data_IF_832786394269
#
_entry.id   IF_832786394269
#
_cell.length_a   1.000
_cell.length_b   1.000
_cell.length_c   1.000
_cell.angle_alpha   90.00
_cell.angle_beta   90.00
_cell.angle_gamma   90.00
#
_symmetry.space_group_name_H-M   'P 1'
#
loop_
_entity.id
_entity.type
_entity.pdbx_description
1 polymer ?
#
# COMPACT_ATOMS: atom_id res chain seq x y z
N UNK A 1 19.00 -22.80 -1.84
CA UNK A 1 18.30 -21.51 -2.29
C UNK A 1 16.58 -22.36 -2.88
N UNK A 2 15.70 -21.50 -2.83
CA UNK A 2 14.59 -22.39 -3.43
C UNK A 2 14.53 -22.27 -4.80
N UNK A 3 14.05 -23.25 -5.10
CA UNK A 3 13.96 -23.38 -6.82
C UNK A 3 12.09 -22.98 -7.02
N UNK A 4 12.25 -21.34 -7.47
CA UNK A 4 10.84 -21.30 -7.97
C UNK A 4 10.32 -21.41 -9.62
N UNK A 5 11.03 -21.97 -10.01
CA UNK A 5 10.87 -22.77 -11.40
C UNK A 5 9.69 -23.60 -11.54
N UNK A 6 9.24 -24.78 -10.92
CA UNK A 6 7.80 -25.45 -10.62
C UNK A 6 7.32 -25.53 -9.83
N UNK A 7 7.36 -23.91 -8.73
CA UNK A 7 6.42 -24.24 -8.09
C UNK A 7 6.20 -22.56 -7.38
N UNK A 8 4.91 -22.10 -8.13
CA UNK A 8 4.85 -20.44 -7.34
C UNK A 8 3.93 -20.11 -6.02
N UNK A 9 4.35 -21.23 -4.94
CA UNK A 9 3.21 -20.62 -3.53
C UNK A 9 3.89 -20.02 -3.04
N UNK A 10 5.29 -19.99 -3.75
CA UNK A 10 6.20 -18.57 -2.40
C UNK A 10 6.15 -17.57 -3.19
N UNK A 11 5.32 -17.28 -4.06
CA UNK A 11 5.52 -16.18 -5.20
C UNK A 11 4.17 -14.87 -4.81
N UNK A 12 4.38 -13.74 -4.47
CA UNK A 12 3.50 -13.07 -4.28
C UNK A 12 3.69 -12.18 -5.36
N UNK A 13 2.48 -11.36 -6.05
CA UNK A 13 2.36 -10.25 -7.07
C UNK A 13 2.23 -8.74 -6.25
N UNK A 14 2.73 -7.50 -6.61
CA UNK A 14 2.38 -6.09 -6.50
C UNK A 14 0.96 -6.23 -7.52
N UNK A 15 0.09 -5.90 -6.93
CA UNK A 15 -0.84 -5.56 -8.42
C UNK A 15 -0.83 -4.78 -9.22
N UNK A 16 -0.31 -3.78 -8.66
CA UNK A 16 0.02 -2.13 -9.22
C UNK A 16 0.94 -2.73 -10.49
N UNK A 17 1.89 -3.99 -10.19
CA UNK A 17 2.92 -4.58 -11.64
C UNK A 17 2.07 -4.42 -12.65
N UNK A 18 0.74 -5.37 -12.44
CA UNK A 18 -0.30 -5.70 -13.59
C UNK A 18 -1.19 -5.25 -13.81
N UNK A 19 -1.67 -3.90 -12.99
CA UNK A 19 -3.07 -3.46 -13.28
C UNK A 19 -2.86 -3.14 -14.79
N UNK A 20 -2.41 -2.94 -15.45
CA UNK A 20 -2.71 -2.84 -16.92
C UNK A 20 -2.03 -3.55 -17.48
N UNK A 21 -2.50 -4.11 -18.81
CA UNK A 21 -2.51 -5.24 -19.19
C UNK A 21 -3.13 -4.64 -20.99
N UNK A 22 -2.26 -4.63 -22.02
CA UNK A 22 -2.39 -4.59 -23.41
C UNK A 22 -3.18 -2.58 -23.30
N UNK A 23 -2.77 -1.88 -22.15
CA UNK A 23 -2.94 -0.79 -22.38
C UNK A 23 -4.25 -0.64 -21.61
N UNK A 24 -5.28 -0.87 -21.15
CA UNK A 24 -6.18 -1.17 -20.56
C UNK A 24 -6.18 -1.91 -18.86
N UNK A 25 -6.74 -0.82 -17.97
CA UNK A 25 -6.67 -1.41 -16.88
C UNK A 25 -7.40 -2.79 -16.60
N UNK A 26 -7.27 -3.89 -15.46
CA UNK A 26 -7.87 -4.86 -14.90
C UNK A 26 -8.38 -4.56 -13.75
N UNK A 27 -9.59 -4.86 -13.75
CA UNK A 27 -10.16 -4.86 -12.49
C UNK A 27 -9.28 -6.08 -11.61
N UNK A 28 -9.40 -5.68 -10.40
CA UNK A 28 -8.79 -6.58 -9.58
C UNK A 28 -9.53 -7.62 -9.49
N UNK A 29 -10.77 -8.33 -9.27
CA UNK A 29 -10.89 -9.75 -9.40
C UNK A 29 -10.67 -9.99 -10.76
N UNK A 30 -10.42 -9.54 -11.56
CA UNK A 30 -10.12 -10.55 -13.08
C UNK A 30 -8.47 -10.76 -12.39
N UNK A 31 -7.68 -9.83 -11.90
CA UNK A 31 -6.34 -10.42 -11.59
C UNK A 31 -6.04 -11.37 -10.54
N UNK A 32 -6.81 -11.60 -9.48
CA UNK A 32 -6.70 -12.50 -8.61
C UNK A 32 -7.44 -14.14 -8.87
N UNK A 33 -7.98 -13.84 -10.44
CA UNK A 33 -8.23 -15.02 -10.75
C UNK A 33 -7.44 -15.64 -11.74
N UNK A 34 -7.01 -14.47 -12.60
CA UNK A 34 -5.44 -15.11 -13.18
C UNK A 34 -4.39 -15.60 -12.71
N UNK A 35 -4.00 -14.57 -11.34
CA UNK A 35 -3.14 -15.46 -10.06
C UNK A 35 -3.62 -16.47 -9.35
N UNK A 36 -4.42 -16.69 -9.32
CA UNK A 36 -5.08 -18.49 -9.09
C UNK A 36 -5.05 -19.72 -10.23
N UNK A 37 -5.65 -18.93 -11.52
CA UNK A 37 -5.29 -19.34 -12.77
C UNK A 37 -3.41 -19.84 -12.58
N UNK A 38 -2.49 -19.44 -12.19
CA UNK A 38 -1.02 -19.35 -12.52
C UNK A 38 -0.43 -20.03 -11.18
N UNK A 39 -1.23 -20.34 -10.57
CA UNK A 39 -0.84 -21.19 -8.65
C UNK A 39 -0.11 -20.28 -7.66
N UNK A 40 -0.49 -19.26 -8.23
CA UNK A 40 0.22 -17.69 -7.61
C UNK A 40 -0.93 -18.09 -6.39
N UNK A 41 -0.12 -18.06 -4.83
CA UNK A 41 -1.27 -17.87 -3.41
C UNK A 41 -0.98 -17.02 -2.81
N UNK A 42 -0.08 -15.63 -3.38
CA UNK A 42 -0.38 -14.31 -2.36
C UNK A 42 -0.42 -13.46 -3.24
N UNK A 43 -0.52 -12.02 -3.02
CA UNK A 43 -1.03 -10.61 -3.69
C UNK A 43 -0.75 -9.61 -2.84
N UNK A 44 -0.39 -8.83 -3.37
CA UNK A 44 -0.39 -7.01 -2.83
C UNK A 44 -1.24 -6.24 -3.28
N UNK A 45 -2.46 -6.44 -3.21
CA UNK A 45 -3.19 -5.36 -3.87
C UNK A 45 -2.63 -3.67 -3.25
N UNK A 46 -3.71 -3.14 -4.18
CA UNK A 46 -4.02 -1.31 -4.12
C UNK A 46 -5.48 -1.19 -3.20
N UNK A 47 -5.33 -0.16 -2.41
CA UNK A 47 -6.25 0.04 -1.86
C UNK A 47 -7.58 0.38 -2.94
N UNK A 48 -7.11 1.13 -3.70
CA UNK A 48 -7.55 2.12 -5.16
C UNK A 48 -8.67 0.98 -5.25
N UNK A 49 -8.00 -0.38 -5.85
CA UNK A 49 -8.52 -1.03 -6.77
C UNK A 49 -9.46 -2.13 -5.60
N UNK A 50 -9.42 -2.23 -4.66
CA UNK A 50 -10.14 -3.11 -3.27
C UNK A 50 -11.15 -1.97 -3.25
N UNK A 51 -11.13 -0.51 -2.71
CA UNK A 51 -12.39 0.37 -2.88
C UNK A 51 -13.24 0.14 -4.29
N UNK A 52 -12.78 0.17 -5.32
CA UNK A 52 -13.43 0.63 -6.53
C UNK A 52 -14.49 -1.23 -6.76
N UNK A 53 -14.01 -2.01 -5.82
CA UNK A 53 -14.22 -3.34 -6.35
C UNK A 53 -15.93 -3.75 -4.87
N UNK A 54 -14.94 -3.24 -4.17
CA UNK A 54 -15.85 -3.05 -2.45
C UNK A 54 -14.90 -4.41 -1.66
N UNK A 55 -14.66 -3.95 -0.40
CA UNK A 55 -14.06 -4.78 0.20
C UNK A 55 -14.47 -6.66 0.66
N UNK A 56 -15.38 -6.31 0.91
CA UNK A 56 -16.19 -7.12 0.93
C UNK A 56 -16.63 -8.67 -0.34
N UNK A 57 -16.56 -7.98 -1.34
CA UNK A 57 -16.92 -8.58 -2.18
C UNK A 57 -14.45 -9.74 -2.90
N UNK A 58 -13.97 -8.62 -2.18
CA UNK A 58 -12.74 -8.90 -2.89
C UNK A 58 -12.74 -10.10 -1.44
N UNK A 59 -12.46 -9.76 -0.76
CA UNK A 59 -12.14 -10.89 0.90
C UNK A 59 -12.86 -11.97 0.66
N UNK A 60 -14.23 -12.32 0.39
CA UNK A 60 -15.03 -13.35 -0.61
C UNK A 60 -13.84 -14.22 -1.29
N UNK A 61 -13.87 -13.40 -2.50
CA UNK A 61 -13.49 -14.25 -3.57
C UNK A 61 -11.66 -15.05 -3.21
N UNK A 62 -10.60 -14.06 -2.46
CA UNK A 62 -9.46 -14.48 -2.16
C UNK A 62 -9.86 -15.34 -1.05
N UNK A 63 -10.91 -15.69 -0.17
CA UNK A 63 -11.29 -16.87 0.98
C UNK A 63 -11.52 -17.91 0.26
N UNK A 64 -12.65 -18.06 -1.30
CA UNK A 64 -13.13 -19.30 -1.82
C UNK A 64 -11.64 -19.86 -2.70
N UNK A 65 -10.69 -18.75 -3.41
CA UNK A 65 -9.53 -19.25 -3.90
C UNK A 65 -8.52 -19.57 -3.69
N UNK A 66 -8.13 -19.00 -2.10
CA UNK A 66 -7.30 -19.83 -1.28
C UNK A 66 -6.01 -18.45 -1.70
N UNK A 67 -6.32 -18.07 -1.75
CA UNK A 67 -5.18 -16.43 -2.05
C UNK A 67 -4.83 -15.39 -0.96
N UNK A 68 -3.74 -15.31 -0.49
CA UNK A 68 -3.57 -14.65 1.04
C UNK A 68 -3.14 -13.12 0.31
N UNK A 69 -2.66 -12.14 1.41
CA UNK A 69 -2.24 -10.97 1.14
C UNK A 69 -0.85 -10.60 2.04
N UNK A 70 0.47 -11.01 1.05
CA UNK A 70 1.06 -10.58 1.72
C UNK A 70 1.60 -9.31 2.17
N UNK A 71 1.27 -8.12 1.43
CA UNK A 71 0.80 -6.80 2.10
C UNK A 71 -0.31 -6.43 1.87
N UNK A 72 -1.10 -4.70 2.00
CA UNK A 72 -1.76 -4.47 1.39
C UNK A 72 -1.07 -2.59 1.28
N UNK A 73 -1.31 -2.32 0.29
CA UNK A 73 -0.68 -1.16 -0.39
C UNK A 73 -1.81 -0.02 -0.33
N UNK A 74 -1.87 1.13 0.14
CA UNK A 74 -0.80 1.49 0.49
C UNK A 74 -1.11 2.38 1.62
N UNK A 75 -0.72 2.57 2.76
CA UNK A 75 -0.77 3.81 3.92
C UNK A 75 0.26 4.99 3.59
N UNK A 76 0.73 5.49 4.32
CA UNK A 76 1.72 6.68 4.49
C UNK A 76 1.09 7.92 4.31
N UNK A 77 2.43 8.97 3.69
CA UNK A 77 1.93 10.10 3.01
C UNK A 77 1.44 10.89 4.34
N UNK A 78 2.71 11.17 5.30
CA UNK A 78 2.13 11.80 6.35
C UNK A 78 2.54 13.26 6.05
N UNK A 79 3.53 13.81 5.87
CA UNK A 79 3.75 14.99 6.06
C UNK A 79 2.44 15.84 4.81
N UNK A 80 2.33 17.04 5.48
CA UNK A 80 0.57 17.89 5.23
C UNK A 80 1.34 18.99 5.28
N UNK A 81 0.58 20.09 4.54
CA UNK A 81 0.62 21.78 4.85
C UNK A 81 0.12 21.66 5.83
N UNK A 82 -0.49 21.35 6.79
CA UNK A 82 -1.03 21.95 7.81
C UNK A 82 -1.21 20.63 9.03
N UNK A 83 -2.03 21.07 9.80
CA UNK A 83 -2.20 20.60 10.86
C UNK A 83 -3.66 19.75 10.90
N UNK A 84 -4.50 19.87 9.93
CA UNK A 84 -5.68 19.42 9.42
C UNK A 84 -5.39 18.17 8.61
N UNK A 85 -4.63 18.62 7.63
CA UNK A 85 -3.90 17.38 6.48
C UNK A 85 -3.00 16.35 7.66
N UNK A 86 -2.32 17.01 8.57
CA UNK A 86 -1.73 15.48 9.19
C UNK A 86 -2.75 14.69 9.72
N UNK A 87 -3.69 15.32 10.78
CA UNK A 87 -4.88 14.82 11.02
C UNK A 87 -5.76 13.68 10.21
N UNK A 88 -6.06 14.08 8.92
CA UNK A 88 -6.04 12.82 7.91
C UNK A 88 -5.49 11.98 7.03
N UNK A 89 -4.03 12.59 6.88
CA UNK A 89 -3.12 11.38 6.91
C UNK A 89 -3.21 10.39 8.27
N UNK A 90 -3.22 10.62 9.34
CA UNK A 90 -3.23 9.92 10.01
C UNK A 90 -4.42 9.29 10.51
N UNK A 91 -5.58 9.75 10.35
CA UNK A 91 -7.02 8.83 9.99
C UNK A 91 -7.28 8.28 8.49
N UNK A 92 -6.80 8.07 7.71
CA UNK A 92 -6.54 7.74 6.87
C UNK A 92 -5.18 6.12 6.87
N UNK A 93 -4.54 6.46 7.26
CA UNK A 93 -3.69 5.41 7.99
C UNK A 93 -4.41 4.27 9.04
N UNK A 94 -5.25 4.62 9.87
CA UNK A 94 -6.16 4.33 11.05
C UNK A 94 -7.13 3.15 9.56
N UNK A 95 -7.76 3.76 8.52
CA UNK A 95 -9.02 2.99 7.87
C UNK A 95 -7.58 1.64 7.26
N UNK A 96 -6.85 2.58 6.72
CA UNK A 96 -6.03 1.29 5.88
C UNK A 96 -5.21 0.22 6.70
N UNK A 97 -4.76 0.70 8.03
CA UNK A 97 -5.05 -0.53 9.16
C UNK A 97 -5.92 -1.54 9.46
N UNK A 98 -7.55 -0.96 9.10
CA UNK A 98 -8.52 -1.30 9.88
C UNK A 98 -9.12 -2.62 8.47
N UNK A 99 -8.84 -2.03 7.69
CA UNK A 99 -8.77 -2.40 5.91
C UNK A 99 -8.33 -4.07 5.49
N UNK A 100 -6.76 -3.46 6.31
CA UNK A 100 -5.96 -4.63 5.91
C UNK A 100 -6.08 -5.76 6.97
N UNK A 101 -6.63 -5.35 8.22
CA UNK A 101 -7.58 -6.41 9.09
C UNK A 101 -8.58 -7.40 8.70
N UNK A 102 -9.73 -6.91 8.12
CA UNK A 102 -10.52 -7.00 7.19
C UNK A 102 -10.63 -8.00 6.22
N UNK A 103 -9.29 -7.41 5.27
CA UNK A 103 -8.35 -8.64 4.72
C UNK A 103 -7.60 -9.56 5.10
N UNK A 104 -7.39 -9.89 6.10
CA UNK A 104 -6.49 -10.74 6.90
C UNK A 104 -5.17 -10.57 6.24
N UNK A 105 -4.80 -9.40 5.63
CA UNK A 105 -3.30 -9.15 5.37
C UNK A 105 -1.94 -9.32 6.36
N UNK A 106 -1.31 -9.65 5.77
CA UNK A 106 -0.06 -10.21 6.71
C UNK A 106 1.05 -8.76 6.97
N UNK A 107 0.70 -7.38 6.35
CA UNK A 107 0.86 -6.41 7.04
C UNK A 107 0.15 -4.80 6.07
N UNK A 108 0.20 -3.66 6.62
CA UNK A 108 0.12 -2.63 5.66
C UNK A 108 1.35 -2.12 5.21
N UNK A 109 1.57 -1.95 4.09
CA UNK A 109 2.83 -1.17 3.74
C UNK A 109 2.54 0.41 3.56
N UNK A 110 3.33 1.11 4.46
CA UNK A 110 3.71 2.65 4.50
C UNK A 110 4.60 3.58 3.65
N UNK A 111 4.45 3.46 3.16
CA UNK A 111 5.14 4.38 1.57
C UNK A 111 5.16 5.83 2.05
N UNK A 112 6.84 5.89 2.46
CA UNK A 112 7.39 7.08 3.26
C UNK A 112 8.32 7.92 2.24
N UNK A 113 8.64 9.24 2.58
CA UNK A 113 9.55 10.08 1.81
C UNK A 113 9.15 11.04 0.71
N UNK A 114 7.71 11.18 0.79
CA UNK A 114 7.12 11.78 -0.21
C UNK A 114 7.12 13.48 0.46
N UNK A 115 7.06 14.68 -0.33
CA UNK A 115 6.70 15.83 0.37
C UNK A 115 5.13 16.29 0.04
N UNK A 116 4.82 16.85 0.86
CA UNK A 116 2.75 17.03 0.71
C UNK A 116 2.78 17.86 -1.04
N UNK A 117 2.28 16.85 -1.25
CA UNK A 117 1.61 17.08 -2.62
C UNK A 117 2.48 17.06 -4.50
N UNK A 118 3.68 16.51 -3.66
CA UNK A 118 5.02 15.70 -4.39
C UNK A 118 4.06 15.04 -5.43
N UNK A 119 3.34 13.91 -5.38
CA UNK A 119 2.47 13.06 -6.37
C UNK A 119 1.76 13.75 -7.21
N UNK A 120 1.16 15.13 -7.08
CA UNK A 120 0.15 16.13 -7.87
C UNK A 120 1.26 17.17 -8.21
N UNK A 121 2.85 16.65 -8.54
CA UNK A 121 3.02 18.01 -9.01
C UNK A 121 3.47 19.23 -8.58
N UNK A 122 3.08 18.95 -7.04
CA UNK A 122 2.81 20.46 -6.72
C UNK A 122 3.35 20.56 -5.12
N UNK A 123 5.05 20.73 -4.93
CA UNK A 123 5.17 20.17 -3.53
C UNK A 123 4.77 21.69 -2.48
N UNK A 124 4.06 21.44 -1.19
CA UNK A 124 3.48 22.75 -0.35
C UNK A 124 4.54 23.35 0.26
N UNK A 125 5.69 22.47 0.37
CA UNK A 125 6.75 22.80 1.12
C UNK A 125 7.96 21.94 0.97
N UNK A 126 8.99 22.76 1.10
CA UNK A 126 10.65 21.95 0.54
C UNK A 126 10.95 21.55 2.42
N UNK A 127 10.82 22.31 3.22
CA UNK A 127 11.30 21.70 4.50
C UNK A 127 11.40 20.15 4.39
N UNK A 128 12.51 19.29 4.17
CA UNK A 128 12.75 18.12 4.55
C UNK A 128 12.95 17.73 6.21
N UNK A 129 12.97 19.00 6.77
CA UNK A 129 13.20 18.17 8.23
C UNK A 129 12.44 18.02 9.10
N UNK A 130 11.38 19.10 8.47
CA UNK A 130 10.02 18.94 8.72
C UNK A 130 9.22 18.32 8.54
N UNK A 131 9.53 16.93 7.25
CA UNK A 131 8.88 16.44 6.96
C UNK A 131 9.20 14.97 7.09
N UNK A 132 10.65 14.84 7.89
CA UNK A 132 11.16 13.93 8.19
C UNK A 132 10.42 13.71 9.61
N UNK A 133 10.37 14.65 10.32
CA UNK A 133 9.61 14.49 11.64
C UNK A 133 8.23 14.03 11.74
N UNK A 134 7.06 14.81 10.21
CA UNK A 134 6.24 14.79 10.16
C UNK A 134 6.13 13.01 9.70
N UNK A 135 6.91 12.60 9.29
CA UNK A 135 6.80 11.12 8.72
C UNK A 135 7.28 9.96 10.51
N UNK A 136 8.27 10.25 10.82
CA UNK A 136 8.60 9.99 11.93
C UNK A 136 7.42 9.75 12.87
N UNK A 137 6.73 10.82 13.51
CA UNK A 137 5.47 10.98 14.33
C UNK A 137 4.19 10.29 13.70
N UNK A 138 4.24 10.10 12.47
CA UNK A 138 3.07 10.08 11.77
C UNK A 138 3.54 7.98 12.03
N UNK A 139 4.60 7.36 11.94
CA UNK A 139 4.88 6.48 11.82
C UNK A 139 4.53 6.03 13.34
N UNK A 140 4.66 6.61 14.31
CA UNK A 140 4.83 6.44 15.71
C UNK A 140 3.24 6.55 16.08
N UNK A 141 2.47 7.21 15.80
CA UNK A 141 1.08 7.24 16.23
C UNK A 141 0.22 5.81 15.30
N UNK A 142 0.55 5.50 13.67
CA UNK A 142 -0.03 4.70 13.29
C UNK A 142 0.59 3.59 13.75
N UNK A 143 1.73 3.28 14.66
CA UNK A 143 2.57 2.14 14.50
C UNK A 143 1.76 1.20 16.35
N UNK A 144 1.58 2.54 16.84
CA UNK A 144 0.33 2.65 18.65
C UNK A 144 -0.49 1.97 18.11
N UNK A 145 -1.44 2.31 17.12
CA UNK A 145 -2.44 1.76 16.84
C UNK A 145 -2.99 0.41 16.29
N UNK A 146 -1.98 0.15 15.06
CA UNK A 146 -1.06 -0.87 14.51
C UNK A 146 -1.37 -2.45 15.85
N UNK A 147 -0.21 -1.84 16.29
CA UNK A 147 -0.11 -3.03 17.69
C UNK A 147 -1.15 -3.31 18.54
N UNK A 148 -2.40 -1.87 18.80
CA UNK A 148 -3.77 -2.53 19.35
C UNK A 148 -4.74 -3.40 18.56
N UNK A 149 -4.89 -3.91 17.39
CA UNK A 149 -5.09 -4.07 16.57
C UNK A 149 -4.27 -5.14 16.24
N UNK A 150 -3.41 -5.67 16.32
CA UNK A 150 -1.99 -6.57 15.50
C UNK A 150 -2.29 -6.79 14.59
N UNK A 151 -2.12 -5.66 13.63
CA UNK A 151 -1.17 -5.23 12.64
C UNK A 151 0.04 -4.91 12.30
N UNK A 152 0.58 -6.10 11.39
CA UNK A 152 2.19 -5.29 11.30
C UNK A 152 2.21 -4.36 10.65
N UNK A 153 3.00 -3.59 10.42
CA UNK A 153 3.54 -2.34 9.21
C UNK A 153 4.77 -2.66 8.81
N UNK A 154 4.69 -2.45 7.35
CA UNK A 154 5.93 -2.41 6.41
C UNK A 154 6.55 -1.09 5.90
N UNK A 155 7.68 -0.80 6.35
CA UNK A 155 7.99 0.39 5.73
C UNK A 155 8.80 0.62 3.96
N UNK A 156 8.03 1.47 3.04
CA UNK A 156 8.61 1.25 1.65
C UNK A 156 9.00 2.59 1.17
N UNK A 157 10.03 2.95 1.70
CA UNK A 157 10.72 4.19 1.16
C UNK A 157 10.88 4.82 -0.44
N UNK A 158 9.88 6.09 -0.93
CA UNK A 158 9.78 6.49 -1.84
C UNK A 158 11.29 6.79 -2.64
N UNK A 159 11.08 6.03 -4.24
CA UNK A 159 12.03 6.86 -4.89
C UNK A 159 12.61 8.42 -4.83
N UNK A 160 13.36 8.41 -5.40
CA UNK A 160 14.02 9.98 -5.28
C UNK A 160 13.08 10.76 -6.23
N UNK A 161 12.59 10.07 -7.04
CA UNK A 161 12.18 11.03 -8.62
C UNK A 161 10.91 11.12 -8.21
N UNK A 162 10.03 10.62 -7.32
CA UNK A 162 8.61 10.64 -6.90
C UNK A 162 8.25 11.41 -5.36
N UNK A 163 9.79 11.61 -5.03
CA UNK A 163 9.34 12.15 -3.36
C UNK A 163 9.26 13.85 -3.44
N UNK A 164 9.68 14.20 -5.01
CA UNK A 164 9.90 15.59 -5.05
C UNK A 164 10.97 16.59 -4.42
N UNK A 165 12.23 15.10 -4.23
CA UNK A 165 13.49 15.91 -4.31
C UNK A 165 14.32 15.49 -5.27
N UNK A 166 13.87 15.23 -6.13
CA UNK A 166 14.72 15.23 -7.56
C UNK A 166 15.14 17.02 -7.85
N UNK A 167 16.38 16.80 -7.94
CA UNK A 167 17.16 18.62 -7.68
C UNK A 167 16.73 18.49 -9.22
N UNK A 168 16.94 19.83 -9.92
CA UNK A 168 17.08 19.90 -11.23
C UNK A 168 18.68 20.10 -11.99
N UNK A 169 19.03 19.10 -12.57
CA UNK A 169 20.23 18.78 -13.00
C UNK A 169 20.43 19.06 -14.20
#
# INVERSE_FOLDING_TARGET
>A
MRDFSSSHEWLSINTATIRKQLGAEVPLDRIIDQCAAAGIRAISPWRDQVASMGINKIAAQLKALGIGLSGYCRGGFFPAPDAAGLQAALDDNRRAIDEAKQLNAACVVLVVGALPGALAGQVAYKDITRARGEVFDGIAASLEYARSVGMPLAIEPLHQYVSGLATDR
#
